data_IF_598526188926
#
_entry.id   IF_598526188926
#
_cell.length_a   1.000
_cell.length_b   1.000
_cell.length_c   1.000
_cell.angle_alpha   90.00
_cell.angle_beta   90.00
_cell.angle_gamma   90.00
#
_symmetry.space_group_name_H-M   'P 1'
#
loop_
_entity.id
_entity.type
_entity.pdbx_description
1 polymer ?
#
# COMPACT_ATOMS: atom_id res chain seq x y z
N UNK A 1 -15.52 7.72 -6.50
CA UNK A 1 -15.54 6.68 -5.70
C UNK A 1 -14.48 6.02 -5.60
N UNK A 2 -13.54 5.81 -4.65
CA UNK A 2 -12.44 5.17 -3.95
C UNK A 2 -13.11 3.79 -3.90
N UNK A 3 -12.52 2.63 -4.39
CA UNK A 3 -12.76 0.84 -3.91
C UNK A 3 -11.39 0.35 -3.33
N UNK A 4 -11.29 0.17 -2.41
CA UNK A 4 -9.98 -0.29 -1.84
C UNK A 4 -11.00 -2.19 -1.86
N UNK A 5 -9.67 -3.21 -1.90
CA UNK A 5 -9.49 -4.41 -2.14
C UNK A 5 -8.27 -5.29 -1.39
N UNK A 6 -8.11 -6.23 -0.43
CA UNK A 6 -6.88 -6.51 0.27
C UNK A 6 -6.91 -8.05 -0.32
N UNK A 7 -5.98 -8.42 -0.46
CA UNK A 7 -5.70 -9.54 -0.73
C UNK A 7 -4.19 -10.53 -0.18
N UNK A 8 -4.26 -11.64 0.65
CA UNK A 8 -2.95 -11.97 0.83
C UNK A 8 -1.83 -12.33 -0.23
N UNK A 9 -0.55 -11.53 -0.24
CA UNK A 9 0.31 -11.90 -1.15
C UNK A 9 1.23 -12.72 -0.42
N UNK A 10 2.70 -12.89 -0.91
CA UNK A 10 3.60 -13.68 -0.74
C UNK A 10 4.32 -12.60 0.10
N UNK A 11 5.57 -13.12 1.24
CA UNK A 11 6.32 -12.55 1.96
C UNK A 11 5.49 -12.43 3.40
N UNK A 12 4.84 -13.23 3.57
CA UNK A 12 3.76 -12.31 4.88
C UNK A 12 3.08 -11.14 4.85
N UNK A 13 2.74 -10.59 3.49
CA UNK A 13 2.22 -9.60 3.64
C UNK A 13 0.92 -9.09 2.72
N UNK A 14 -0.24 -8.36 2.66
CA UNK A 14 -1.20 -8.02 2.67
C UNK A 14 -1.01 -7.20 1.05
N UNK A 15 -1.92 -7.45 -0.21
CA UNK A 15 -1.74 -6.55 -0.98
C UNK A 15 -2.71 -5.77 -0.98
N UNK A 16 -2.45 -4.22 -0.88
CA UNK A 16 -3.93 -3.51 -1.40
C UNK A 16 -4.29 -2.81 -2.49
N UNK A 17 -4.98 -3.38 -3.24
CA UNK A 17 -5.15 -2.36 -4.38
C UNK A 17 -6.16 -1.48 -4.39
N UNK A 18 -5.92 -0.52 -4.98
CA UNK A 18 -6.89 0.57 -5.34
C UNK A 18 -7.38 1.10 -6.28
N UNK A 19 -8.93 1.66 -6.52
CA UNK A 19 -9.17 1.89 -8.06
C UNK A 19 -10.13 3.23 -7.46
N UNK A 20 -9.87 4.01 -8.37
CA UNK A 20 -10.14 5.52 -8.19
C UNK A 20 -11.10 5.65 -9.58
N UNK A 21 -13.07 5.12 -9.19
CA UNK A 21 -13.82 5.62 -10.63
C UNK A 21 -13.99 6.78 -11.01
N UNK A 22 -13.57 6.72 -12.65
CA UNK A 22 -13.39 8.05 -13.30
C UNK A 22 -12.47 8.72 -13.12
N UNK A 23 -10.97 8.33 -12.46
CA UNK A 23 -9.85 9.10 -12.27
C UNK A 23 -9.64 9.95 -11.49
N UNK A 24 -11.08 10.87 -10.89
CA UNK A 24 -10.73 12.32 -10.09
C UNK A 24 -11.45 11.61 -9.03
N UNK A 25 -10.91 12.14 -7.47
CA UNK A 25 -11.16 12.09 -5.98
C UNK A 25 -10.64 13.15 -5.46
N UNK A 26 -11.04 13.42 -4.19
CA UNK A 26 -10.88 14.42 -3.69
C UNK A 26 -10.48 14.03 -2.22
N UNK A 27 -9.74 14.77 -1.37
CA UNK A 27 -9.52 14.44 -0.19
C UNK A 27 -10.78 13.84 0.88
N UNK A 28 -11.70 14.26 0.70
CA UNK A 28 -12.88 14.55 1.70
C UNK A 28 -13.67 13.06 1.08
N UNK A 29 -13.64 12.76 0.18
CA UNK A 29 -13.94 11.07 -0.59
C UNK A 29 -12.88 10.50 -0.04
N UNK A 30 -12.10 10.59 0.09
CA UNK A 30 -10.98 9.75 0.33
C UNK A 30 -10.95 9.57 1.73
N UNK A 31 -11.11 10.20 2.68
CA UNK A 31 -10.83 10.22 4.09
C UNK A 31 -12.31 9.83 4.85
N UNK A 32 -13.33 10.11 4.35
CA UNK A 32 -14.73 9.21 4.55
C UNK A 32 -14.61 7.95 3.96
N UNK A 33 -14.11 7.12 3.15
CA UNK A 33 -13.76 6.41 2.72
C UNK A 33 -13.09 4.83 4.04
N UNK A 34 -13.55 4.05 4.18
CA UNK A 34 -13.23 2.86 5.15
C UNK A 34 -11.92 2.04 4.43
N UNK A 35 -11.06 2.06 5.26
CA UNK A 35 -9.78 1.15 4.90
C UNK A 35 -9.61 -0.03 5.49
N UNK A 36 -8.99 -1.07 4.44
CA UNK A 36 -9.43 -2.29 4.97
C UNK A 36 -8.25 -2.60 6.10
N UNK A 37 -8.40 -3.39 7.08
CA UNK A 37 -8.17 -3.70 8.42
C UNK A 37 -6.55 -4.69 7.81
N UNK A 38 -5.55 -4.40 8.70
CA UNK A 38 -4.63 -5.12 7.92
C UNK A 38 -4.10 -5.67 9.82
N UNK A 39 -3.56 -7.06 9.50
CA UNK A 39 -2.81 -7.38 10.69
C UNK A 39 -1.10 -6.82 10.60
N UNK A 40 -1.18 -6.20 11.67
CA UNK A 40 0.11 -5.60 12.37
C UNK A 40 1.36 -6.47 12.48
N UNK A 41 1.13 -8.16 12.38
CA UNK A 41 2.57 -8.32 11.91
C UNK A 41 2.66 -9.04 10.31
N UNK A 42 2.03 -8.33 9.83
CA UNK A 42 2.05 -8.64 8.18
C UNK A 42 2.73 -7.30 7.82
N UNK A 43 3.57 -7.74 6.56
CA UNK A 43 3.49 -6.36 5.59
C UNK A 43 2.46 -5.83 4.78
N UNK A 44 2.59 -4.49 4.46
CA UNK A 44 1.63 -4.22 3.10
C UNK A 44 2.21 -3.77 1.74
N UNK A 45 1.74 -3.85 0.86
CA UNK A 45 2.00 -3.17 -0.34
C UNK A 45 0.50 -2.96 -1.00
N UNK A 46 1.13 -1.52 -1.68
CA UNK A 46 -0.15 -0.49 -1.93
C UNK A 46 0.09 -0.91 -3.77
N UNK A 47 -0.69 -1.02 -4.24
CA UNK A 47 -0.69 -0.80 -5.79
C UNK A 47 -2.49 -0.12 -6.01
N UNK A 48 -2.17 0.65 -7.26
CA UNK A 48 -3.63 1.48 -7.86
C UNK A 48 -2.94 2.77 -8.82
N UNK A 49 -3.62 3.35 -8.80
CA UNK A 49 -3.25 4.95 -9.87
C UNK A 49 -3.98 5.72 -9.31
N UNK A 50 -3.46 6.57 -8.49
CA UNK A 50 -3.26 8.08 -7.66
C UNK A 50 -3.09 9.24 -7.47
N UNK A 51 -3.26 10.35 -7.47
CA UNK A 51 -2.36 11.10 -6.40
C UNK A 51 -1.59 11.17 -5.58
N UNK A 52 -0.56 11.42 -5.45
CA UNK A 52 0.73 11.31 -4.58
C UNK A 52 0.30 11.77 -2.90
N UNK A 53 -0.29 12.51 -2.59
CA UNK A 53 -1.10 12.63 -1.33
C UNK A 53 -1.66 11.57 -0.35
N UNK A 54 -2.38 11.22 -1.60
CA UNK A 54 -3.43 9.49 -1.29
C UNK A 54 -1.97 8.40 -0.87
N UNK A 55 -1.21 7.96 -1.44
CA UNK A 55 -0.07 7.52 -1.28
C UNK A 55 0.46 7.75 -0.09
N UNK A 56 0.56 8.77 0.47
CA UNK A 56 0.94 9.77 1.48
C UNK A 56 0.23 9.02 2.99
N UNK A 57 -0.93 9.47 2.65
CA UNK A 57 -2.12 8.87 3.33
C UNK A 57 -2.16 7.53 3.59
N UNK A 58 -2.02 6.49 2.52
CA UNK A 58 -2.07 4.98 2.69
C UNK A 58 -0.73 4.82 3.68
N UNK A 59 0.18 5.03 3.17
CA UNK A 59 1.31 4.49 3.84
C UNK A 59 1.67 5.28 5.54
N UNK A 60 0.64 6.18 5.75
CA UNK A 60 0.94 6.89 7.23
C UNK A 60 -0.03 6.05 7.97
N UNK A 61 -1.34 5.02 7.54
CA UNK A 61 -2.52 4.73 8.07
C UNK A 61 -1.72 3.18 8.02
N UNK A 62 -1.48 2.71 7.56
CA UNK A 62 -0.59 1.41 7.86
C UNK A 62 1.01 1.42 8.25
N UNK A 63 1.48 2.54 8.37
CA UNK A 63 2.68 2.57 9.19
C UNK A 63 2.59 1.39 10.29
N UNK A 64 1.85 1.06 10.96
CA UNK A 64 1.89 0.02 12.04
C UNK A 64 2.53 -1.21 12.18
N UNK A 65 2.00 -1.57 10.22
CA UNK A 65 2.71 -2.50 9.80
C UNK A 65 4.07 -3.20 9.68
N UNK A 66 4.90 -4.05 9.52
CA UNK A 66 6.10 -4.40 9.78
C UNK A 66 7.06 -3.55 8.91
N UNK A 67 6.29 -3.63 7.59
CA UNK A 67 6.68 -3.16 6.43
C UNK A 67 5.91 -2.02 5.29
N UNK A 68 6.31 -1.38 4.94
CA UNK A 68 5.02 -1.30 3.56
C UNK A 68 5.75 -0.94 2.78
N UNK A 69 5.22 -1.51 1.24
CA UNK A 69 5.96 -1.31 0.16
C UNK A 69 4.91 -0.54 -0.96
N UNK A 70 5.30 0.48 -1.89
CA UNK A 70 4.56 0.98 -3.44
C UNK A 70 4.87 -0.17 -4.52
N UNK A 71 3.88 -0.14 -5.21
CA UNK A 71 3.97 -1.03 -6.77
C UNK A 71 4.44 0.53 -7.40
N UNK A 72 5.49 0.18 -8.02
CA UNK A 72 5.86 0.76 -9.38
C UNK A 72 6.05 0.38 -10.57
N UNK A 73 5.14 -0.09 -11.61
CA UNK A 73 4.98 -1.00 -12.70
C UNK A 73 6.52 -0.73 -13.40
N UNK A 74 6.99 0.41 -13.70
CA UNK A 74 8.46 -0.45 -14.42
C UNK A 74 9.96 -1.20 -13.28
N UNK A 75 9.53 -0.86 -11.83
CA UNK A 75 10.60 -1.49 -11.32
C UNK A 75 10.13 -3.12 -10.52
N UNK A 76 8.55 -2.98 -9.68
CA UNK A 76 8.74 -3.92 -8.64
C UNK A 76 7.82 -3.19 -7.32
N UNK A 77 7.69 -3.80 -6.12
CA UNK A 77 7.07 -3.31 -4.94
C UNK A 77 8.72 -2.91 -4.34
N UNK A 78 8.52 -1.72 -4.05
CA UNK A 78 9.71 -0.90 -3.15
C UNK A 78 9.32 -0.73 -1.86
N UNK A 79 9.68 -1.24 -0.99
CA UNK A 79 9.83 -1.11 0.66
C UNK A 79 10.19 0.62 0.68
N UNK A 80 9.19 1.27 1.17
CA UNK A 80 9.09 2.71 1.15
C UNK A 80 9.35 3.21 3.16
N UNK A 81 9.18 2.18 4.23
CA UNK A 81 9.06 2.53 5.35
C UNK A 81 9.39 1.03 6.15
N UNK A 82 10.07 0.50 7.27
CA UNK A 82 10.35 -0.59 7.89
C UNK A 82 10.24 -0.32 9.29
N UNK A 83 9.85 -1.48 9.95
CA UNK A 83 9.85 -1.74 11.44
C UNK A 83 10.75 -2.55 12.02
N UNK A 84 11.50 -3.66 10.71
CA UNK A 84 12.21 -4.76 10.85
C UNK A 84 13.42 -4.90 10.13
N UNK A 85 14.37 -5.87 10.87
CA UNK A 85 15.80 -5.66 10.48
C UNK A 85 15.98 -6.48 8.82
N UNK A 86 14.50 -7.30 8.60
CA UNK A 86 14.72 -8.37 7.36
C UNK A 86 14.53 -7.35 5.88
N UNK A 87 13.75 -6.20 6.12
CA UNK A 87 13.59 -5.23 4.75
C UNK A 87 14.32 -3.76 5.56
N UNK A 88 14.50 -3.13 4.43
CA UNK A 88 14.92 -1.86 4.17
C UNK A 88 14.53 -0.66 3.44
N UNK A 89 14.33 0.33 3.59
CA UNK A 89 13.56 1.47 2.67
C UNK A 89 14.43 1.33 1.26
N UNK A 90 13.55 1.57 0.20
CA UNK A 90 14.87 1.76 -1.22
C UNK A 90 14.48 -0.36 -1.73
N UNK A 91 14.68 -0.77 -0.79
CA UNK A 91 14.73 -2.50 -1.18
C UNK A 91 13.22 -2.87 -2.20
N UNK A 92 14.03 -3.42 -3.45
CA UNK A 92 12.57 -4.21 -4.33
C UNK A 92 12.02 -5.28 -3.83
N UNK A 93 11.13 -5.98 -3.61
CA UNK A 93 10.62 -7.28 -3.02
C UNK A 93 10.61 -8.02 -4.58
N UNK A 94 11.74 -8.67 -4.73
CA UNK A 94 11.65 -10.08 -5.89
C UNK A 94 10.37 -11.08 -5.50
N UNK A 95 10.04 -11.52 -7.19
CA UNK A 95 8.86 -12.49 -7.08
C UNK A 95 7.27 -12.17 -6.81
N UNK A 96 6.85 -10.71 -6.48
CA UNK A 96 5.38 -10.72 -6.19
C UNK A 96 4.73 -10.49 -8.20
N UNK A 97 4.02 -11.17 -8.17
CA UNK A 97 3.38 -10.72 -9.45
C UNK A 97 2.04 -10.95 -8.97
#
# INVERSE_FOLDING_TARGET
>A
MIIFTSTKSILNSILITFEIEGGITDPEEVFSTPLPDVPQNMGVILSGRGPIWLYARLVHHFHPARWVAIHDPRIGYIVVQSHVKERHEGEILEGVI
#
